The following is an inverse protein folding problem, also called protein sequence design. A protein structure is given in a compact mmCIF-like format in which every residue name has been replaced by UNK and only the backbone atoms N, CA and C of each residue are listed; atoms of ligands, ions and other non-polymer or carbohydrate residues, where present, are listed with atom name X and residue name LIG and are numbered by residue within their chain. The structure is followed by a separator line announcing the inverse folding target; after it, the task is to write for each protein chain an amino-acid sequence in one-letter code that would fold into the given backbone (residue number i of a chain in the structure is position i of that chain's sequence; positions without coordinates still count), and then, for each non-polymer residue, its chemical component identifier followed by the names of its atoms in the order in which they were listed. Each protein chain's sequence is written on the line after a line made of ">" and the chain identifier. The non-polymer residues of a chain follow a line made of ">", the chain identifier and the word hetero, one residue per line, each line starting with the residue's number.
data_IF_807832401555
#
_entry.id   IF_807832401555
#
_cell.length_a   1.000
_cell.length_b   1.000
_cell.length_c   1.000
_cell.angle_alpha   90.00
_cell.angle_beta   90.00
_cell.angle_gamma   90.00
#
_symmetry.space_group_name_H-M   'P 1'
#
loop_
_entity.id
_entity.type
_entity.pdbx_description
1 polymer ?
#
# COMPACT_ATOMS: atom_id res chain seq x y z
N UNK A 1 -26.20 -1.80 12.66
CA UNK A 1 -24.86 -2.54 12.53
C UNK A 1 -24.53 -3.36 11.48
N UNK A 2 -23.59 -2.91 10.50
CA UNK A 2 -23.25 -3.43 9.15
C UNK A 2 -22.81 -4.90 9.53
N UNK A 3 -23.61 -6.02 8.91
CA UNK A 3 -22.72 -7.40 9.47
C UNK A 3 -21.46 -7.58 8.20
N UNK A 4 -20.33 -8.07 8.59
CA UNK A 4 -18.99 -8.58 8.02
C UNK A 4 -18.81 -9.86 8.44
N UNK A 5 -18.66 -10.60 6.79
CA UNK A 5 -18.16 -11.62 6.57
C UNK A 5 -16.90 -12.10 7.35
N UNK A 6 -16.52 -13.16 7.58
CA UNK A 6 -15.15 -13.22 7.87
C UNK A 6 -14.15 -13.00 7.15
N UNK A 7 -14.32 -13.05 5.71
CA UNK A 7 -13.21 -12.66 4.85
C UNK A 7 -13.09 -10.85 4.62
N UNK A 8 -14.60 -10.57 4.69
CA UNK A 8 -14.12 -8.53 5.22
C UNK A 8 -13.50 -8.32 6.49
N UNK A 9 -13.49 -9.34 7.66
CA UNK A 9 -13.39 -8.88 8.92
C UNK A 9 -11.32 -8.91 8.38
N UNK A 10 -11.24 -10.32 7.89
CA UNK A 10 -9.90 -10.42 7.56
C UNK A 10 -8.92 -9.06 6.30
N UNK A 11 -10.07 -8.79 5.46
CA UNK A 11 -9.58 -7.76 4.92
C UNK A 11 -9.15 -6.04 5.52
N UNK A 12 -10.52 -5.81 6.46
CA UNK A 12 -10.45 -4.54 7.05
C UNK A 12 -9.25 -5.04 8.54
N UNK A 13 -9.12 -5.99 8.69
CA UNK A 13 -7.66 -6.23 9.56
C UNK A 13 -6.34 -6.20 8.97
N UNK A 14 -6.41 -6.74 7.55
CA UNK A 14 -4.90 -6.57 6.78
C UNK A 14 -4.88 -4.76 6.56
N UNK A 15 -5.94 -4.44 5.97
CA UNK A 15 -5.82 -2.55 5.56
C UNK A 15 -5.47 -1.96 6.75
N UNK A 16 -5.82 -2.12 8.48
CA UNK A 16 -5.67 -1.49 9.86
C UNK A 16 -3.89 -1.92 10.08
N UNK A 17 -3.45 -2.55 9.69
CA UNK A 17 -1.50 -2.87 9.64
C UNK A 17 -1.25 -2.52 8.04
N UNK A 18 -1.66 -2.69 7.30
CA UNK A 18 -0.68 -1.75 6.52
C UNK A 18 -0.88 -0.17 6.70
N UNK A 19 -2.08 0.49 7.09
CA UNK A 19 -2.16 1.77 7.24
C UNK A 19 -1.08 1.83 8.61
N UNK A 20 -1.19 1.07 9.76
CA UNK A 20 -0.24 1.19 10.46
C UNK A 20 1.00 1.03 10.15
N UNK A 21 1.80 0.40 9.06
CA UNK A 21 2.99 -0.03 8.75
C UNK A 21 3.36 1.51 7.92
N UNK A 22 2.39 1.77 6.92
CA UNK A 22 2.77 3.18 6.10
C UNK A 22 3.48 3.88 6.74
N UNK A 23 2.04 4.20 8.29
CA UNK A 23 2.49 5.66 8.58
C UNK A 23 3.68 5.54 9.41
N UNK A 24 4.29 4.36 9.94
CA UNK A 24 5.31 3.69 10.25
C UNK A 24 6.64 4.41 9.65
N UNK A 25 6.26 3.60 8.13
CA UNK A 25 7.56 3.64 7.16
C UNK A 25 7.83 4.90 6.39
N UNK A 26 6.67 5.82 6.40
CA UNK A 26 6.75 6.55 5.14
C UNK A 26 7.96 7.63 5.19
N UNK A 27 8.43 8.30 6.44
CA UNK A 27 9.37 8.72 6.60
C UNK A 27 10.49 7.78 5.60
N UNK A 28 10.91 6.92 6.12
CA UNK A 28 11.92 6.22 5.77
C UNK A 28 11.63 5.94 4.63
N UNK A 29 11.13 5.57 3.85
CA UNK A 29 10.70 5.38 2.17
C UNK A 29 11.11 6.27 1.20
N UNK A 30 10.84 7.57 1.94
CA UNK A 30 11.15 9.00 1.97
C UNK A 30 12.73 9.27 1.53
N UNK A 31 13.32 9.14 2.83
CA UNK A 31 14.22 9.05 3.28
C UNK A 31 15.93 8.33 2.20
N UNK A 32 15.52 6.52 2.59
CA UNK A 32 15.63 5.70 1.35
C UNK A 32 15.61 6.09 0.37
N UNK A 33 14.74 6.84 -0.72
CA UNK A 33 14.49 6.61 -1.94
C UNK A 33 15.69 8.30 -2.56
N UNK A 34 15.47 9.43 -1.26
CA UNK A 34 16.43 10.27 -1.62
C UNK A 34 17.85 10.04 -1.43
N UNK A 35 18.40 8.87 -0.79
CA UNK A 35 19.84 8.52 -0.99
C UNK A 35 20.18 7.87 -1.97
N UNK A 36 19.35 7.21 -2.54
CA UNK A 36 19.33 6.42 -3.72
C UNK A 36 19.47 7.27 -4.68
N UNK A 37 18.31 8.43 -5.03
CA UNK A 37 18.47 9.61 -5.77
C UNK A 37 19.65 9.97 -5.67
N UNK A 38 20.77 10.33 -4.59
CA UNK A 38 21.52 11.02 -4.88
C UNK A 38 23.02 10.63 -4.72
N UNK A 39 23.09 9.20 -4.63
CA UNK A 39 24.09 8.01 -5.23
C UNK A 39 23.66 8.22 -6.74
N UNK A 40 22.94 8.07 -7.46
CA UNK A 40 22.90 8.03 -9.05
C UNK A 40 23.18 9.26 -9.33
N UNK A 41 22.81 10.52 -9.39
CA UNK A 41 23.16 11.97 -9.03
C UNK A 41 24.38 11.97 -9.03
N UNK A 42 25.28 11.79 -7.93
CA UNK A 42 27.06 11.91 -7.07
C UNK A 42 27.79 10.89 -8.35
N UNK A 43 27.29 9.38 -8.51
CA UNK A 43 27.99 8.84 -9.03
C UNK A 43 28.33 9.11 -10.92
N UNK A 44 29.97 8.51 -10.93
CA UNK A 44 30.63 8.70 -12.20
C UNK A 44 29.37 8.20 -13.30
N UNK A 45 29.62 8.48 -14.66
CA UNK A 45 28.79 8.14 -16.00
C UNK A 45 29.48 6.70 -16.23
N UNK A 46 30.53 6.05 -15.37
CA UNK A 46 31.19 4.53 -15.85
C UNK A 46 31.19 3.82 -14.60
N UNK A 47 30.47 4.48 -13.91
CA UNK A 47 29.87 3.77 -12.48
C UNK A 47 28.27 2.51 -12.87
N UNK A 48 28.08 1.88 -14.00
CA UNK A 48 26.68 1.45 -14.61
C UNK A 48 26.01 0.86 -13.67
N UNK A 49 27.00 -0.22 -13.05
CA UNK A 49 26.46 -1.26 -12.15
C UNK A 49 25.95 -1.07 -10.92
N UNK A 50 26.46 -0.09 -10.79
CA UNK A 50 26.04 1.03 -8.89
C UNK A 50 24.83 1.48 -9.19
N UNK A 51 24.69 2.44 -10.94
CA UNK A 51 23.77 3.46 -11.06
C UNK A 51 22.66 2.65 -11.24
N UNK A 52 22.39 1.26 -11.32
CA UNK A 52 21.52 0.37 -12.19
C UNK A 52 20.84 0.15 -10.91
N UNK A 53 21.53 -0.64 -10.04
CA UNK A 53 21.23 -1.26 -8.79
C UNK A 53 20.78 -0.30 -7.82
N UNK A 54 20.83 1.18 -7.39
CA UNK A 54 20.48 2.26 -6.98
C UNK A 54 19.18 2.52 -7.94
N UNK A 55 19.13 2.70 -8.88
CA UNK A 55 17.90 2.67 -9.68
C UNK A 55 16.77 1.03 -9.42
N UNK A 56 17.13 0.71 -9.35
CA UNK A 56 16.48 -0.99 -9.12
C UNK A 56 16.18 -1.00 -7.57
N UNK A 57 16.62 -0.26 -6.72
CA UNK A 57 16.65 0.12 -5.06
C UNK A 57 14.87 1.12 -5.20
N UNK A 58 15.44 2.14 -5.80
CA UNK A 58 14.21 3.01 -6.17
C UNK A 58 12.93 2.30 -6.39
N UNK A 59 12.99 1.70 -7.62
CA UNK A 59 11.79 0.70 -8.27
C UNK A 59 11.08 -0.28 -7.18
N UNK A 60 11.96 -0.48 -6.33
CA UNK A 60 11.68 -1.68 -5.34
C UNK A 60 10.91 -1.15 -4.29
N UNK A 61 11.66 0.27 -3.41
CA UNK A 61 10.87 0.71 -3.00
C UNK A 61 9.88 1.25 -2.86
N UNK A 62 9.12 2.46 -4.13
CA UNK A 62 7.96 2.30 -4.73
C UNK A 62 6.93 1.16 -4.93
N UNK A 63 7.64 0.10 -5.50
CA UNK A 63 6.30 -1.22 -5.46
C UNK A 63 6.21 -1.82 -4.13
N UNK A 64 6.89 -1.18 -2.97
CA UNK A 64 6.61 -1.85 -1.82
C UNK A 64 5.30 -0.71 -0.89
N UNK A 65 5.74 0.35 -1.57
CA UNK A 65 5.24 1.32 -0.77
C UNK A 65 3.43 1.93 -1.75
N UNK A 66 3.69 1.43 -2.64
CA UNK A 66 2.64 0.48 -3.83
C UNK A 66 1.52 -0.29 -3.23
N UNK A 67 2.25 -1.49 -2.82
CA UNK A 67 1.47 -2.62 -2.41
C UNK A 67 0.90 -2.31 -0.95
N UNK A 68 1.78 -1.48 0.04
CA UNK A 68 0.80 -1.08 1.62
C UNK A 68 -0.53 -0.11 0.94
N UNK A 69 -0.08 0.74 -0.16
CA UNK A 69 -1.10 1.71 -0.45
C UNK A 69 -2.46 0.91 -0.66
N UNK A 70 -2.18 0.33 -1.77
CA UNK A 70 -3.29 -0.82 -2.15
C UNK A 70 -4.21 -1.65 -0.73
N UNK A 71 -2.88 -2.33 -0.13
CA UNK A 71 -3.96 -3.04 1.56
C UNK A 71 -4.32 -2.13 2.31
N UNK A 72 -3.96 -1.09 2.28
CA UNK A 72 -4.74 -0.12 3.12
C UNK A 72 -5.84 0.09 2.63
N UNK A 73 -6.18 0.32 1.39
CA UNK A 73 -7.28 0.56 0.24
C UNK A 73 -8.42 -0.62 0.84
N UNK A 74 -7.66 -1.46 1.28
CA UNK A 74 -8.49 -2.60 1.53
C UNK A 74 -9.39 -2.80 1.91
N UNK A 75 -9.76 -2.09 3.14
CA UNK A 75 -11.18 -1.71 4.12
C UNK A 75 -11.90 -1.22 3.47
N UNK A 76 -11.33 0.26 2.84
CA UNK A 76 -12.77 0.79 2.26
C UNK A 76 -13.27 0.12 1.45
N UNK A 77 -13.56 -0.98 0.65
CA UNK A 77 -13.53 -1.67 -0.07
C UNK A 77 -14.35 -2.94 0.63
N UNK A 78 -13.86 -3.55 1.69
CA UNK A 78 -14.64 -4.39 2.32
C UNK A 78 -15.82 -3.78 3.09
N UNK A 79 -15.44 -2.74 3.74
CA UNK A 79 -16.85 -1.64 4.32
C UNK A 79 -18.12 -1.33 3.12
N UNK A 80 -17.49 -1.02 1.80
CA UNK A 80 -18.82 -0.72 1.07
C UNK A 80 -19.49 -1.72 0.64
N UNK A 81 -18.79 -3.36 0.57
CA UNK A 81 -18.70 -4.58 -0.28
C UNK A 81 -20.27 -5.29 1.12
N UNK A 82 -19.83 -4.46 2.52
CA UNK A 82 -20.76 -4.79 3.53
C UNK A 82 -21.93 -4.09 3.55
N UNK A 83 -22.09 -2.72 3.50
CA UNK A 83 -22.69 -2.10 3.38
C UNK A 83 -23.97 -1.80 1.82
N UNK A 84 -23.17 -2.37 0.69
CA UNK A 84 -23.88 -2.59 -0.61
C UNK A 84 -24.87 -3.94 -0.15
N UNK A 85 -24.26 -5.21 0.17
CA UNK A 85 -24.91 -6.24 0.68
C UNK A 85 -26.43 -5.86 2.07
N UNK A 86 -26.21 -4.93 2.69
CA UNK A 86 -26.93 -4.62 3.12
C UNK A 86 -28.24 -3.84 2.45
N UNK A 87 -28.15 -3.09 1.88
CA UNK A 87 -28.90 -2.19 1.01
C UNK A 87 -29.85 -2.94 -0.02
N UNK A 88 -28.74 -3.92 -0.11
CA UNK A 88 -29.81 -4.55 -1.25
C UNK A 88 -29.92 -5.99 -0.71
N UNK A 89 -29.93 -6.46 0.56
CA UNK A 89 -30.97 -7.82 1.45
C UNK A 89 -32.32 -6.96 1.85
N UNK A 90 -31.96 -5.38 2.08
CA UNK A 90 -33.54 -5.29 2.64
C UNK A 90 -34.32 -4.87 0.95
N UNK A 91 -34.23 -5.10 -0.28
CA UNK A 91 -34.71 -4.70 -1.16
C UNK A 91 -35.58 -6.01 -1.50
N UNK A 92 -35.28 -6.62 -0.81
CA UNK A 92 -36.48 -8.41 -1.07
C UNK A 92 -37.29 -8.54 -0.12
N UNK A 93 -38.52 -7.74 -0.15
CA UNK A 93 -39.74 -7.70 0.61
C UNK A 93 -40.73 -6.74 0.12
N UNK A 94 -41.23 -6.40 -1.13
CA UNK A 94 -42.48 -5.74 -1.45
C UNK A 94 -42.93 -6.65 -2.82
#
# INVERSE_FOLDING_TARGET
>A
MTDHTPDELQAIGKAKQAKAELSQTDKAFEDVRAQLLELIATSKPGETVLREKAYLGVQVLENVKGWLIKAAAGADVAEFTAEMREAMGDRGIV
#
